data_IF_943290319769
#
_entry.id   IF_943290319769
#
_cell.length_a   1.000
_cell.length_b   1.000
_cell.length_c   1.000
_cell.angle_alpha   90.00
_cell.angle_beta   90.00
_cell.angle_gamma   90.00
#
_symmetry.space_group_name_H-M   'P 1'
#
loop_
_entity.id
_entity.type
_entity.pdbx_description
1 polymer ?
#
# COMPACT_ATOMS: atom_id res chain seq x y z
N UNK A 1 -6.49 23.67 24.53
CA UNK A 1 -6.55 23.83 23.18
C UNK A 1 -5.52 23.29 22.79
N UNK A 2 -5.55 22.46 21.58
CA UNK A 2 -5.11 22.00 20.53
C UNK A 2 -4.40 23.02 20.00
N UNK A 3 -2.59 22.64 20.05
CA UNK A 3 -1.77 23.53 19.31
C UNK A 3 -1.90 22.70 17.88
N UNK A 4 -1.98 23.84 16.82
CA UNK A 4 -2.13 22.81 15.38
C UNK A 4 -0.78 23.44 15.01
N UNK A 5 0.00 22.33 14.34
CA UNK A 5 1.59 22.62 13.49
C UNK A 5 1.68 23.21 11.97
N UNK A 6 2.84 23.08 11.49
CA UNK A 6 2.98 23.54 10.82
C UNK A 6 3.78 22.23 9.62
N UNK A 7 2.72 21.90 8.11
CA UNK A 7 2.85 20.98 7.61
C UNK A 7 3.98 21.02 6.40
N UNK A 8 5.33 20.43 6.47
CA UNK A 8 6.48 21.00 5.69
C UNK A 8 6.55 19.58 4.66
N UNK A 9 7.20 19.58 3.42
CA UNK A 9 7.73 18.89 2.76
C UNK A 9 9.17 18.20 3.10
N UNK A 10 8.94 17.09 2.85
CA UNK A 10 9.83 15.80 2.90
C UNK A 10 10.53 15.19 2.10
N UNK A 11 11.61 14.41 2.02
CA UNK A 11 12.08 13.46 0.37
C UNK A 11 11.24 12.12 1.62
N UNK A 12 10.70 11.49 1.03
CA UNK A 12 9.96 9.98 1.05
C UNK A 12 10.59 8.86 1.20
N UNK A 13 11.95 8.96 0.77
CA UNK A 13 12.99 8.12 1.45
C UNK A 13 13.65 8.31 2.66
N UNK A 14 13.43 9.66 3.43
CA UNK A 14 13.36 10.12 4.42
C UNK A 14 13.16 8.80 5.87
N UNK A 15 11.75 8.63 5.18
CA UNK A 15 10.81 8.55 5.79
C UNK A 15 10.60 6.44 5.52
N UNK A 16 10.58 6.03 4.28
CA UNK A 16 10.40 5.04 3.76
C UNK A 16 11.68 4.72 3.13
N UNK A 17 12.42 3.91 3.51
CA UNK A 17 13.80 4.18 2.84
C UNK A 17 13.77 2.70 1.91
N UNK A 18 13.09 1.69 2.10
CA UNK A 18 12.88 0.50 1.23
C UNK A 18 11.58 0.89 0.99
N UNK A 19 10.49 0.34 0.40
CA UNK A 19 9.39 -0.36 -0.08
C UNK A 19 8.77 -1.28 0.74
N UNK A 20 9.69 -2.62 0.57
CA UNK A 20 9.21 -4.21 1.33
C UNK A 20 9.26 -3.86 2.57
N UNK A 21 10.22 -3.15 3.26
CA UNK A 21 10.03 -3.19 4.63
C UNK A 21 9.60 -1.56 5.53
N UNK A 22 9.69 -0.83 4.61
CA UNK A 22 9.11 0.92 5.45
C UNK A 22 7.55 0.66 4.75
N UNK A 23 7.64 1.14 3.28
CA UNK A 23 6.43 1.91 2.20
C UNK A 23 5.25 0.75 2.71
N UNK A 24 5.38 -0.32 1.83
CA UNK A 24 4.61 -2.02 1.94
C UNK A 24 3.74 -1.58 3.24
N UNK A 25 4.67 -2.11 4.37
CA UNK A 25 3.59 -2.04 5.33
C UNK A 25 2.90 -0.95 5.73
N UNK A 26 3.56 0.00 5.59
CA UNK A 26 2.62 1.56 6.18
C UNK A 26 1.20 1.60 4.98
N UNK A 27 1.62 1.24 4.28
CA UNK A 27 0.49 1.52 3.27
C UNK A 27 -1.02 0.36 3.03
N UNK A 28 -0.23 -1.02 3.48
CA UNK A 28 -1.27 -1.61 4.21
C UNK A 28 -2.12 -1.56 5.41
N UNK A 29 -1.49 -0.51 6.57
CA UNK A 29 -2.05 -0.07 7.79
C UNK A 29 -4.04 0.27 7.09
N UNK A 30 -4.84 -0.47 7.90
CA UNK A 30 -5.79 -1.05 7.66
C UNK A 30 -6.69 0.60 7.07
N UNK A 31 -5.99 2.18 8.31
CA UNK A 31 -6.51 3.06 7.83
C UNK A 31 -5.75 3.62 6.30
N UNK A 32 -4.96 3.62 5.64
CA UNK A 32 -4.62 3.67 4.30
C UNK A 32 -4.85 2.73 3.34
N UNK A 33 -5.29 1.61 3.85
CA UNK A 33 -5.56 0.66 2.63
C UNK A 33 -7.47 1.33 2.18
N UNK A 34 -8.07 1.60 3.78
CA UNK A 34 -9.21 2.17 3.43
C UNK A 34 -9.57 3.54 2.98
N UNK A 35 -8.71 3.81 2.89
CA UNK A 35 -8.24 5.55 1.42
C UNK A 35 -8.09 5.30 0.15
N UNK A 36 -7.38 4.23 0.44
CA UNK A 36 -7.04 3.51 -0.79
C UNK A 36 -8.81 2.86 -1.75
N UNK A 37 -9.28 1.87 -0.84
CA UNK A 37 -10.38 1.37 -0.79
C UNK A 37 -11.95 2.58 -1.15
N UNK A 38 -11.64 3.86 -0.28
CA UNK A 38 -12.56 4.68 -0.71
C UNK A 38 -12.23 5.31 -2.09
N UNK A 39 -10.88 5.38 -2.65
CA UNK A 39 -10.70 6.33 -4.20
C UNK A 39 -10.92 5.12 -5.45
N UNK A 40 -10.98 3.61 -4.96
CA UNK A 40 -10.80 2.95 -5.70
C UNK A 40 -12.72 2.36 -5.62
N UNK A 41 -13.86 2.93 -4.75
CA UNK A 41 -14.93 2.21 -4.50
C UNK A 41 -15.51 1.20 -4.25
N UNK A 42 -14.54 0.52 -3.80
CA UNK A 42 -14.90 -0.86 -3.14
C UNK A 42 -14.05 -1.29 -2.31
N UNK A 43 -14.74 -2.12 -1.06
CA UNK A 43 -13.48 -2.69 0.25
C UNK A 43 -12.93 -3.26 0.41
N UNK A 44 -11.42 -2.91 0.50
CA UNK A 44 -10.68 -3.85 0.63
C UNK A 44 -10.33 -4.65 2.40
N UNK A 45 -10.19 -6.35 1.93
CA UNK A 45 -9.65 -6.92 3.18
C UNK A 45 -7.73 -7.44 3.31
N UNK A 46 -7.38 -7.06 4.15
CA UNK A 46 -5.95 -7.15 3.95
C UNK A 46 -5.87 -9.18 4.00
N UNK A 47 -4.84 -9.50 3.28
CA UNK A 47 -4.86 -11.08 3.58
C UNK A 47 -3.36 -11.43 3.78
N UNK A 48 -2.49 -10.33 2.96
CA UNK A 48 -1.18 -10.76 3.31
C UNK A 48 -0.09 -9.80 3.03
N UNK A 49 1.14 -9.55 3.05
CA UNK A 49 1.78 -8.30 2.69
C UNK A 49 3.01 -9.55 2.09
N UNK A 50 3.76 -8.87 0.88
CA UNK A 50 5.34 -9.87 0.30
C UNK A 50 5.21 -11.46 0.29
N UNK A 51 3.62 -11.80 -0.05
CA UNK A 51 3.11 -13.35 -0.31
C UNK A 51 3.35 -13.79 -1.71
N UNK A 52 3.85 -15.04 -1.79
CA UNK A 52 4.15 -15.70 -2.76
C UNK A 52 3.31 -16.87 -3.63
N UNK A 53 3.26 -15.74 -4.75
CA UNK A 53 1.96 -16.08 -6.23
C UNK A 53 2.62 -16.45 -6.92
N UNK A 54 2.89 -17.95 -6.84
CA UNK A 54 3.72 -18.75 -8.06
C UNK A 54 5.12 -18.71 -7.89
N UNK A 55 5.59 -18.03 -9.02
CA UNK A 55 6.93 -17.81 -9.45
C UNK A 55 6.87 -16.53 -9.12
N UNK A 56 5.94 -15.50 -8.60
CA UNK A 56 6.23 -14.13 -7.96
C UNK A 56 5.91 -13.77 -6.52
N UNK A 57 6.09 -12.82 -6.09
CA UNK A 57 5.98 -12.27 -4.68
C UNK A 57 5.35 -10.83 -5.07
N UNK A 58 3.98 -11.03 -4.49
CA UNK A 58 2.70 -9.71 -4.71
C UNK A 58 3.43 -9.04 -3.27
N UNK A 59 3.14 -7.51 -3.24
CA UNK A 59 4.14 -6.51 -2.23
C UNK A 59 2.59 -6.78 -1.43
N UNK A 60 1.66 -6.46 -1.66
CA UNK A 60 0.18 -6.64 -1.04
C UNK A 60 -1.07 -7.69 -1.66
N UNK A 61 -1.62 -8.58 -1.03
CA UNK A 61 -2.73 -9.10 -1.17
C UNK A 61 -3.78 -8.96 -0.70
N UNK A 62 -5.06 -8.45 -1.44
CA UNK A 62 -5.90 -8.52 -0.42
C UNK A 62 -7.34 -8.84 -1.31
N UNK A 63 -8.81 -9.16 -0.51
CA UNK A 63 -10.05 -9.10 -0.56
C UNK A 63 -10.68 -7.95 -1.07
N UNK A 64 -11.64 -8.09 -2.08
CA UNK A 64 -12.67 -7.15 -2.46
C UNK A 64 -13.83 -7.48 -1.75
N UNK A 65 -14.39 -7.23 -0.90
CA UNK A 65 -15.66 -7.72 0.00
C UNK A 65 -17.00 -7.26 -0.86
N UNK A 66 -17.09 -6.98 -1.59
CA UNK A 66 -18.28 -6.62 -2.60
C UNK A 66 -18.59 -7.87 -3.31
N UNK A 67 -17.46 -8.79 -3.87
CA UNK A 67 -17.63 -9.82 -4.58
C UNK A 67 -17.04 -10.63 -4.42
N UNK A 68 -15.91 -10.92 -3.43
CA UNK A 68 -14.93 -11.84 -2.68
C UNK A 68 -13.44 -12.07 -4.28
N UNK A 69 -13.24 -11.14 -4.92
CA UNK A 69 -12.33 -11.01 -6.21
C UNK A 69 -10.98 -11.13 -5.45
N UNK A 70 -10.14 -11.64 -5.85
CA UNK A 70 -8.80 -11.06 -5.06
C UNK A 70 -8.18 -9.57 -6.16
N UNK A 71 -7.36 -9.07 -5.09
CA UNK A 71 -6.86 -7.66 -5.49
C UNK A 71 -5.76 -8.04 -5.15
N UNK A 72 -4.38 -7.97 -5.92
CA UNK A 72 -3.09 -7.93 -5.92
C UNK A 72 -2.72 -5.99 -6.42
N UNK A 73 -1.99 -5.78 -5.51
CA UNK A 73 -0.94 -4.70 -5.05
C UNK A 73 0.39 -4.44 -5.36
N UNK A 74 0.95 -4.25 -6.32
CA UNK A 74 2.10 -3.64 -6.37
C UNK A 74 2.74 -2.50 -6.13
N UNK A 75 3.35 -1.81 -5.76
CA UNK A 75 3.39 -0.77 -4.96
C UNK A 75 4.67 0.68 -4.76
N UNK A 76 4.80 1.41 -5.68
CA UNK A 76 6.54 2.05 -6.01
C UNK A 76 5.79 3.23 -5.30
N UNK A 77 6.96 4.04 -4.85
CA UNK A 77 7.35 5.11 -4.33
C UNK A 77 7.47 6.23 -5.82
N UNK A 78 8.73 5.86 -6.50
CA UNK A 78 9.15 6.43 -7.82
C UNK A 78 8.15 5.88 -9.23
N UNK A 79 8.27 6.75 -9.55
CA UNK A 79 7.87 6.16 -11.09
C UNK A 79 7.89 4.88 -11.33
N UNK A 80 6.46 4.71 -11.97
CA UNK A 80 6.38 3.10 -12.56
C UNK A 80 7.52 2.79 -13.55
N UNK A 81 8.20 1.91 -13.03
CA UNK A 81 8.86 0.88 -13.95
C UNK A 81 8.45 -0.59 -14.47
N UNK A 82 9.25 -1.10 -15.66
CA UNK A 82 8.56 -2.60 -16.33
C UNK A 82 9.63 -3.76 -15.76
N UNK A 83 10.95 -2.81 -14.29
CA UNK A 83 11.70 -3.84 -13.91
C UNK A 83 11.09 -4.71 -12.68
N UNK A 84 10.21 -3.92 -12.27
CA UNK A 84 9.58 -4.30 -10.90
C UNK A 84 8.60 -5.32 -10.87
N UNK A 85 7.97 -5.93 -12.09
CA UNK A 85 7.22 -7.01 -12.77
C UNK A 85 7.46 -8.39 -13.19
#
# INVERSE_FOLDING_TARGET
>A
MTELGTLERVDLRDIWATEAQDFTPWLAQEHNLNALASVLGFDLELEAQEQDVGPFRADILCKNMDDGTWVLIENQLERTDHIHL
#
